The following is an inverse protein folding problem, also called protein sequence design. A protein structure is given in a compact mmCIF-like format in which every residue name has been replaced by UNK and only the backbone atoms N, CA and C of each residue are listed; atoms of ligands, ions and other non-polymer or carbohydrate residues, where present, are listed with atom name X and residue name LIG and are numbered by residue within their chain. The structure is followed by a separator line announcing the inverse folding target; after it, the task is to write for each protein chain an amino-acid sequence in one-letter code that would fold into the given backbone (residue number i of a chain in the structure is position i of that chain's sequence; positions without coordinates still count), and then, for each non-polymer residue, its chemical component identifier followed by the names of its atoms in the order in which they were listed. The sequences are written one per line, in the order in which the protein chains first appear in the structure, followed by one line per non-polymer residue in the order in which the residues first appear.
data_IF_144090219503
#
_entry.id   IF_144090219503
#
_cell.length_a   1.000
_cell.length_b   1.000
_cell.length_c   1.000
_cell.angle_alpha   90.00
_cell.angle_beta   90.00
_cell.angle_gamma   90.00
#
_symmetry.space_group_name_H-M   'P 1'
#
loop_
_entity.id
_entity.type
_entity.pdbx_description
1 polymer ?
#
# COMPACT_ATOMS: atom_id res chain seq x y z
N UNK A 1 3.60 0.93 -10.33
CA UNK A 1 4.62 1.81 -9.83
C UNK A 1 5.33 2.69 -10.67
N UNK A 2 4.62 3.95 -11.12
CA UNK A 2 4.69 4.52 -12.03
C UNK A 2 5.17 5.73 -12.14
N UNK A 3 6.50 6.01 -11.65
CA UNK A 3 7.54 6.73 -12.56
C UNK A 3 7.98 5.53 -13.37
N UNK A 4 8.17 5.94 -14.74
CA UNK A 4 8.80 5.14 -15.45
C UNK A 4 10.35 4.79 -14.83
N UNK A 5 10.85 3.89 -14.68
CA UNK A 5 11.37 3.27 -14.06
C UNK A 5 12.73 2.38 -14.94
N UNK A 6 13.92 2.45 -14.69
CA UNK A 6 14.80 1.49 -15.58
C UNK A 6 14.81 0.24 -15.17
N UNK A 7 14.17 -0.67 -15.69
CA UNK A 7 14.45 -2.13 -15.52
C UNK A 7 15.85 -2.94 -15.55
N UNK A 8 16.23 -3.63 -15.02
CA UNK A 8 17.59 -4.14 -14.94
C UNK A 8 17.72 -5.06 -15.16
N UNK A 9 18.18 -6.38 -16.20
CA UNK A 9 18.13 -7.26 -16.23
C UNK A 9 19.47 -7.84 -15.98
N UNK A 10 20.17 -7.84 -14.92
CA UNK A 10 21.79 -8.15 -14.59
C UNK A 10 22.77 -9.89 -15.17
N UNK A 11 22.21 -10.07 -16.32
CA UNK A 11 22.66 -11.92 -16.36
C UNK A 11 23.73 -11.52 -17.08
N UNK A 12 24.91 -12.34 -16.28
CA UNK A 12 25.93 -12.33 -16.94
C UNK A 12 26.96 -11.41 -16.86
N UNK A 13 26.50 -10.28 -15.95
CA UNK A 13 27.83 -9.22 -15.26
C UNK A 13 27.85 -9.26 -13.69
N UNK A 14 29.55 -9.01 -13.34
CA UNK A 14 29.69 -8.98 -12.24
C UNK A 14 28.97 -8.10 -11.48
N UNK A 15 28.50 -9.32 -10.60
CA UNK A 15 27.75 -8.41 -9.03
C UNK A 15 28.17 -7.04 -8.68
N UNK A 16 28.80 -7.18 -8.09
CA UNK A 16 29.37 -5.82 -7.72
C UNK A 16 29.78 -4.72 -8.97
N UNK A 17 30.22 -4.71 -9.99
CA UNK A 17 30.02 -3.94 -10.68
C UNK A 17 28.21 -3.39 -11.38
N UNK A 18 27.40 -4.56 -11.58
CA UNK A 18 26.03 -4.09 -11.70
C UNK A 18 25.23 -3.22 -10.38
N UNK A 19 26.11 -3.60 -9.13
CA UNK A 19 25.59 -2.68 -7.90
C UNK A 19 25.90 -1.27 -7.91
N UNK A 20 27.23 -1.49 -8.41
CA UNK A 20 27.98 0.22 -8.44
C UNK A 20 27.09 1.22 -9.58
N UNK A 21 26.76 0.10 -10.45
CA UNK A 21 26.08 0.88 -12.07
C UNK A 21 24.44 1.19 -11.60
N UNK A 22 23.78 0.29 -10.51
CA UNK A 22 22.37 0.50 -10.18
C UNK A 22 22.39 2.19 -9.06
N UNK A 23 23.17 1.55 -8.28
CA UNK A 23 23.29 2.30 -7.14
C UNK A 23 23.98 4.32 -7.55
N UNK A 24 24.63 3.83 -9.00
CA UNK A 24 24.80 5.38 -9.76
C UNK A 24 24.15 6.02 -10.60
N UNK A 25 22.65 5.53 -10.84
CA UNK A 25 21.92 5.45 -11.83
C UNK A 25 20.83 6.05 -11.16
N UNK A 26 20.85 5.54 -9.79
CA UNK A 26 19.97 5.53 -8.50
C UNK A 26 20.38 6.81 -8.24
N UNK A 27 21.44 7.45 -7.42
CA UNK A 27 22.17 8.75 -7.32
C UNK A 27 21.98 9.91 -8.00
N UNK A 28 21.90 9.61 -9.57
CA UNK A 28 21.34 10.47 -11.02
C UNK A 28 20.04 10.90 -10.54
N UNK A 29 19.14 10.04 -9.70
CA UNK A 29 17.73 10.40 -9.72
C UNK A 29 16.69 9.74 -10.15
N UNK A 30 17.19 8.67 -11.05
CA UNK A 30 16.42 7.85 -11.73
C UNK A 30 15.63 6.45 -10.85
N UNK A 31 14.55 6.41 -10.68
CA UNK A 31 14.30 5.37 -10.36
C UNK A 31 14.40 4.10 -11.40
N UNK A 32 15.20 2.60 -10.26
CA UNK A 32 16.00 1.74 -11.21
C UNK A 32 15.25 0.71 -10.18
N UNK A 33 14.96 -0.72 -11.04
CA UNK A 33 13.89 -1.66 -10.84
C UNK A 33 15.10 -3.00 -10.86
N UNK A 34 15.55 -3.53 -10.22
CA UNK A 34 16.32 -5.18 -10.97
C UNK A 34 15.47 -5.96 -11.00
N UNK A 35 15.48 -6.38 -12.06
CA UNK A 35 14.60 -7.97 -12.57
C UNK A 35 15.22 -8.98 -11.76
N UNK A 36 14.84 -10.60 -11.87
CA UNK A 36 15.57 -11.47 -11.22
C UNK A 36 16.45 -12.01 -12.29
N UNK A 37 17.09 -12.92 -11.75
CA UNK A 37 18.51 -13.41 -12.00
C UNK A 37 17.95 -14.63 -13.06
N UNK A 38 19.36 -14.67 -14.07
CA UNK A 38 19.22 -15.76 -14.92
C UNK A 38 17.88 -16.98 -14.91
N UNK A 39 17.02 -17.20 -15.66
CA UNK A 39 15.58 -18.33 -15.55
C UNK A 39 14.89 -17.67 -14.99
N UNK A 40 14.71 -16.43 -14.26
CA UNK A 40 13.07 -15.92 -13.82
C UNK A 40 12.42 -14.53 -14.54
N UNK A 41 11.63 -14.57 -14.80
CA UNK A 41 10.60 -13.93 -15.51
C UNK A 41 10.34 -12.40 -14.35
N UNK A 42 10.59 -11.08 -14.73
CA UNK A 42 10.01 -10.37 -13.81
C UNK A 42 8.49 -9.91 -13.55
N UNK A 43 8.24 -9.84 -13.20
CA UNK A 43 6.33 -9.74 -12.71
C UNK A 43 6.12 -9.00 -14.06
N UNK A 44 5.17 -9.31 -14.39
CA UNK A 44 3.91 -8.47 -15.28
C UNK A 44 4.28 -6.71 -15.01
N UNK A 45 3.94 -6.32 -14.12
CA UNK A 45 3.55 -5.20 -13.57
C UNK A 45 5.20 -4.25 -14.09
N UNK A 46 6.61 -5.19 -13.71
CA UNK A 46 7.35 -4.16 -13.65
C UNK A 46 7.93 -4.24 -15.22
N UNK A 47 7.21 -5.11 -15.88
CA UNK A 47 7.73 -4.78 -17.03
C UNK A 47 6.88 -4.20 -18.06
N UNK A 48 5.47 -3.83 -17.89
CA UNK A 48 4.45 -3.21 -17.88
C UNK A 48 5.05 -1.17 -17.76
N UNK A 49 5.78 -1.45 -16.93
CA UNK A 49 5.59 0.33 -16.51
C UNK A 49 7.19 0.64 -16.37
N UNK A 50 8.16 -0.39 -16.74
CA UNK A 50 9.32 0.25 -17.16
C UNK A 50 9.76 1.08 -18.84
N UNK A 51 10.42 1.98 -18.24
CA UNK A 51 10.41 3.08 -19.37
C UNK A 51 11.61 2.92 -20.12
N UNK A 52 12.53 2.02 -19.40
CA UNK A 52 13.88 1.44 -20.52
C UNK A 52 14.22 -0.03 -19.88
N UNK A 53 14.55 -0.44 -20.77
CA UNK A 53 14.98 -2.41 -19.91
C UNK A 53 16.93 -2.29 -20.57
N UNK A 54 17.14 -1.86 -19.33
CA UNK A 54 19.17 -2.11 -19.18
C UNK A 54 19.61 -3.52 -19.35
N UNK A 55 19.92 -4.20 -20.27
CA UNK A 55 21.06 -5.29 -20.17
C UNK A 55 22.13 -5.14 -20.34
N UNK A 56 22.84 -4.95 -18.88
CA UNK A 56 24.37 -5.10 -18.72
C UNK A 56 25.12 -6.55 -18.85
N UNK A 57 25.83 -6.48 -20.01
CA UNK A 57 26.69 -7.55 -20.59
C UNK A 57 28.17 -7.78 -18.92
N UNK A 58 28.55 -8.90 -18.92
CA UNK A 58 29.69 -8.92 -18.37
C UNK A 58 30.40 -10.03 -19.29
N UNK A 59 31.68 -10.79 -18.33
CA UNK A 59 32.33 -11.57 -19.66
C UNK A 59 31.85 -12.75 -20.30
N UNK A 60 30.37 -13.10 -19.83
CA UNK A 60 29.56 -14.07 -20.91
C UNK A 60 29.07 -13.60 -21.85
N UNK A 61 29.01 -12.29 -22.25
CA UNK A 61 28.34 -11.57 -23.54
C UNK A 61 26.64 -11.02 -22.86
N UNK A 62 25.65 -10.92 -24.12
CA UNK A 62 24.63 -10.74 -23.32
C UNK A 62 23.60 -12.00 -23.07
N UNK A 63 22.72 -12.05 -22.28
CA UNK A 63 21.81 -12.62 -22.06
C UNK A 63 20.95 -13.04 -23.06
N UNK A 64 20.45 -14.09 -23.27
CA UNK A 64 19.17 -15.02 -24.33
C UNK A 64 17.93 -13.93 -24.15
N UNK A 65 17.60 -13.73 -25.28
CA UNK A 65 16.72 -12.77 -25.50
C UNK A 65 15.72 -13.42 -25.14
N UNK A 66 15.62 -14.39 -24.77
CA UNK A 66 13.70 -15.30 -24.29
C UNK A 66 13.60 -15.29 -23.09
N UNK A 67 14.86 -14.95 -21.92
CA UNK A 67 14.21 -15.10 -20.93
C UNK A 67 13.61 -13.79 -20.31
N UNK A 68 13.61 -12.78 -21.57
CA UNK A 68 12.54 -11.67 -21.30
C UNK A 68 12.10 -11.22 -22.54
N UNK A 69 10.99 -10.41 -22.30
CA UNK A 69 10.42 -9.57 -23.44
C UNK A 69 11.36 -8.37 -24.30
N UNK A 70 12.66 -8.97 -24.33
CA UNK A 70 13.63 -7.67 -24.96
C UNK A 70 12.96 -6.87 -26.50
N UNK A 71 12.26 -8.09 -27.19
CA UNK A 71 12.13 -8.09 -28.72
C UNK A 71 10.72 -6.71 -28.25
N UNK A 72 10.06 -6.44 -27.29
CA UNK A 72 9.05 -5.32 -26.98
C UNK A 72 9.89 -4.30 -27.20
N UNK A 73 10.17 -4.37 -25.65
CA UNK A 73 11.45 -2.82 -25.82
C UNK A 73 12.22 -2.49 -26.74
N UNK A 74 13.02 -3.16 -27.54
CA UNK A 74 14.12 -3.14 -28.77
C UNK A 74 12.57 -2.65 -29.59
N UNK A 75 11.49 -2.92 -30.35
CA UNK A 75 10.38 -2.53 -30.92
C UNK A 75 10.06 -1.30 -30.57
N UNK A 76 9.89 -0.64 -29.36
CA UNK A 76 9.77 0.75 -28.79
C UNK A 76 10.92 1.53 -28.68
N UNK A 77 12.36 1.33 -28.41
CA UNK A 77 13.37 1.87 -28.70
C UNK A 77 13.60 2.00 -27.63
N UNK A 78 13.70 1.09 -26.72
CA UNK A 78 13.42 1.40 -24.92
C UNK A 78 14.75 0.32 -24.52
N UNK A 79 15.05 -0.45 -25.88
CA UNK A 79 15.93 -1.41 -24.81
C UNK A 79 17.27 -0.91 -24.77
N UNK A 80 18.52 -1.15 -23.78
CA UNK A 80 19.48 -0.41 -23.99
C UNK A 80 20.22 -1.62 -23.25
N UNK A 81 21.69 -1.73 -23.73
CA UNK A 81 22.80 -2.92 -23.66
C UNK A 81 23.53 -1.90 -22.83
N UNK A 82 24.18 -2.84 -22.19
CA UNK A 82 25.30 -1.83 -21.47
C UNK A 82 26.65 -3.08 -21.39
N UNK A 83 28.21 -2.50 -21.86
CA UNK A 83 28.93 -3.32 -21.64
C UNK A 83 29.90 -3.24 -20.40
N UNK A 84 29.57 -3.91 -19.49
CA UNK A 84 30.71 -3.52 -18.31
C UNK A 84 31.70 -4.64 -18.48
N UNK A 85 32.10 -5.03 -19.35
CA UNK A 85 33.14 -6.40 -19.63
C UNK A 85 34.47 -5.77 -20.01
N UNK A 86 35.63 -6.19 -19.63
CA UNK A 86 36.64 -6.33 -20.51
C UNK A 86 37.23 -6.15 -21.94
N UNK A 87 35.81 -7.30 -22.34
CA UNK A 87 35.58 -7.14 -23.97
C UNK A 87 34.38 -6.70 -24.24
N UNK A 88 33.54 -5.98 -24.97
CA UNK A 88 32.60 -5.62 -25.28
C UNK A 88 31.82 -6.89 -26.49
N UNK A 89 31.44 -7.43 -25.88
CA UNK A 89 30.46 -7.95 -26.89
C UNK A 89 29.60 -7.56 -27.70
N UNK A 90 29.90 -7.46 -29.49
CA UNK A 90 28.98 -6.87 -30.13
C UNK A 90 27.34 -7.12 -29.81
N UNK A 91 26.72 -5.73 -29.37
CA UNK A 91 25.27 -6.02 -29.38
C UNK A 91 24.48 -6.76 -30.76
N UNK A 92 23.60 -7.03 -30.47
CA UNK A 92 22.23 -7.58 -31.51
C UNK A 92 22.31 -6.34 -32.06
N UNK A 93 22.06 -6.48 -33.65
CA UNK A 93 21.07 -5.79 -34.36
C UNK A 93 19.73 -5.05 -34.21
N UNK A 94 19.18 -4.75 -33.15
CA UNK A 94 18.03 -4.82 -33.09
C UNK A 94 17.54 -3.50 -32.23
N UNK A 95 18.36 -2.16 -33.15
CA UNK A 95 18.32 -0.74 -32.92
C UNK A 95 18.06 -0.17 -31.22
N UNK A 96 18.57 -1.14 -30.63
CA UNK A 96 19.10 -0.49 -29.12
C UNK A 96 19.78 0.33 -28.60
N UNK A 97 19.62 1.05 -27.78
CA UNK A 97 21.15 2.12 -27.63
C UNK A 97 22.06 1.34 -27.06
N UNK A 98 23.20 1.22 -27.62
CA UNK A 98 24.52 0.87 -26.72
C UNK A 98 25.46 1.85 -26.17
N UNK A 99 26.23 1.64 -24.72
CA UNK A 99 26.78 1.90 -24.03
C UNK A 99 27.99 1.30 -24.11
N UNK A 100 29.36 1.73 -23.72
CA UNK A 100 30.73 0.85 -23.80
C UNK A 100 30.81 1.58 -21.91
N UNK A 101 30.69 0.82 -20.51
CA UNK A 101 31.10 1.23 -19.37
C UNK A 101 32.57 -0.11 -19.62
N UNK A 102 33.26 -0.71 -20.24
CA UNK A 102 34.24 -1.19 -19.98
C UNK A 102 35.28 -0.89 -18.82
N UNK A 103 35.73 -1.56 -18.00
CA UNK A 103 36.63 -0.96 -17.30
C UNK A 103 36.54 0.42 -16.21
N UNK A 104 35.22 0.85 -16.47
CA UNK A 104 34.49 1.94 -15.93
C UNK A 104 34.57 1.68 -14.19
N UNK A 105 35.06 2.76 -13.59
CA UNK A 105 35.31 2.69 -11.66
C UNK A 105 34.02 3.52 -11.18
N UNK A 106 32.72 3.41 -11.94
CA UNK A 106 31.94 4.50 -11.00
C UNK A 106 31.73 5.88 -11.33
N UNK A 107 32.72 6.85 -11.64
CA UNK A 107 32.99 7.79 -12.08
C UNK A 107 31.95 8.70 -13.11
N UNK A 108 32.12 9.93 -13.22
CA UNK A 108 31.22 10.60 -14.23
C UNK A 108 31.71 10.80 -15.11
N UNK A 109 31.80 9.45 -16.14
CA UNK A 109 32.70 9.60 -17.36
C UNK A 109 31.83 10.13 -18.35
N UNK A 110 31.85 10.39 -19.16
CA UNK A 110 31.40 10.92 -21.04
C UNK A 110 30.72 10.03 -20.85
N UNK A 111 30.84 8.80 -21.16
CA UNK A 111 29.74 7.71 -21.90
C UNK A 111 28.91 7.13 -20.82
N UNK A 112 29.08 7.47 -19.06
CA UNK A 112 28.11 7.15 -18.53
C UNK A 112 27.12 8.42 -18.40
N UNK A 113 27.51 9.34 -18.62
CA UNK A 113 26.70 10.56 -18.97
C UNK A 113 25.46 10.71 -19.70
N UNK A 114 26.47 10.54 -20.90
CA UNK A 114 24.99 9.79 -21.84
C UNK A 114 24.49 9.23 -21.47
N UNK A 115 24.50 7.89 -20.97
CA UNK A 115 23.48 6.83 -20.82
C UNK A 115 22.68 7.50 -20.06
N UNK A 116 22.75 8.18 -18.69
CA UNK A 116 21.89 8.62 -18.16
C UNK A 116 21.10 9.64 -18.73
N UNK A 117 21.22 10.73 -19.50
CA UNK A 117 20.77 11.56 -20.48
C UNK A 117 19.82 10.80 -21.26
N UNK A 118 20.63 9.51 -21.63
CA UNK A 118 19.54 8.89 -22.50
C UNK A 118 18.52 8.07 -22.03
N UNK A 119 18.51 7.64 -20.74
CA UNK A 119 17.72 7.17 -20.08
C UNK A 119 16.61 7.92 -19.21
N UNK A 120 17.17 9.19 -19.47
CA UNK A 120 16.26 10.58 -19.19
C UNK A 120 15.43 10.38 -20.36
N UNK A 121 15.81 10.91 -21.34
CA UNK A 121 15.08 10.76 -22.40
C UNK A 121 14.25 9.65 -22.74
N UNK A 122 14.58 8.78 -22.55
CA UNK A 122 13.45 7.40 -22.40
C UNK A 122 12.07 7.54 -21.41
N UNK A 123 12.30 7.48 -20.28
CA UNK A 123 11.81 8.12 -19.50
C UNK A 123 10.72 8.89 -19.57
N UNK A 124 11.44 9.84 -19.87
CA UNK A 124 10.50 11.75 -20.40
C UNK A 124 9.50 11.06 -21.06
N UNK A 125 9.54 10.57 -22.59
CA UNK A 125 9.46 9.92 -23.87
C UNK A 125 8.34 9.09 -23.20
N UNK A 126 8.44 7.56 -22.92
CA UNK A 126 7.34 6.77 -22.28
C UNK A 126 6.72 7.11 -21.10
N UNK A 127 6.48 7.91 -20.64
CA UNK A 127 5.73 8.60 -19.29
C UNK A 127 4.80 9.71 -20.65
N UNK A 128 4.84 10.10 -21.76
CA UNK A 128 4.52 10.77 -22.13
C UNK A 128 3.62 9.95 -23.07
N UNK A 129 4.04 8.36 -23.73
CA UNK A 129 3.20 7.57 -24.28
C UNK A 129 2.16 6.17 -23.33
N UNK A 130 2.61 6.04 -21.93
CA UNK A 130 2.09 5.53 -21.35
C UNK A 130 0.47 5.71 -21.37
N UNK A 131 -0.45 5.47 -21.57
CA UNK A 131 -1.82 5.10 -21.58
C UNK A 131 -1.97 5.91 -19.84
N UNK A 132 -1.77 7.10 -19.82
CA UNK A 132 -2.10 7.90 -18.37
C UNK A 132 -3.73 7.56 -18.32
N UNK A 133 -4.03 6.31 -17.08
CA UNK A 133 -5.38 5.79 -17.15
C UNK A 133 -5.55 7.23 -16.22
N UNK A 134 -6.12 8.63 -16.47
CA UNK A 134 -6.87 10.15 -16.78
C UNK A 134 -7.53 9.27 -15.71
N UNK A 135 -8.16 10.07 -14.97
CA UNK A 135 -9.75 10.16 -13.98
C UNK A 135 -10.84 10.28 -14.57
N UNK A 136 -10.83 9.20 -15.35
CA UNK A 136 -11.94 9.10 -16.54
C UNK A 136 -13.34 9.54 -15.69
N UNK A 137 -14.44 9.95 -16.51
CA UNK A 137 -15.96 10.02 -15.94
C UNK A 137 -16.61 8.82 -15.79
N UNK A 138 -16.58 7.82 -16.73
CA UNK A 138 -17.14 6.17 -16.10
C UNK A 138 -16.51 5.74 -14.77
N UNK A 139 -15.49 5.75 -14.22
CA UNK A 139 -14.86 5.58 -13.91
C UNK A 139 -15.09 6.09 -12.12
N UNK A 140 -15.41 7.21 -12.40
CA UNK A 140 -15.63 8.06 -11.14
C UNK A 140 -17.36 8.16 -11.08
N UNK A 141 -18.52 7.64 -12.36
CA UNK A 141 -18.90 7.20 -11.88
C UNK A 141 -19.66 6.10 -11.70
N UNK A 142 -19.16 5.42 -12.26
CA UNK A 142 -18.75 3.63 -11.70
C UNK A 142 -18.94 3.30 -9.96
N UNK A 143 -17.86 4.22 -9.59
CA UNK A 143 -17.41 4.25 -8.43
C UNK A 143 -18.47 4.88 -7.35
N UNK A 144 -19.62 6.21 -8.12
CA UNK A 144 -20.46 6.90 -7.30
C UNK A 144 -21.85 5.74 -7.20
N UNK A 145 -22.25 4.99 -8.80
CA UNK A 145 -23.26 4.14 -8.58
C UNK A 145 -22.93 2.83 -7.68
N UNK A 146 -21.97 2.47 -7.12
CA UNK A 146 -21.38 1.53 -6.89
C UNK A 146 -21.72 1.81 -4.79
N UNK A 147 -21.11 3.15 -4.80
CA UNK A 147 -21.63 3.75 -3.50
C UNK A 147 -22.80 3.73 -3.17
N UNK A 148 -23.65 4.61 -3.73
CA UNK A 148 -25.19 4.90 -3.43
C UNK A 148 -25.92 3.92 -3.67
N UNK A 149 -25.62 2.23 -4.34
CA UNK A 149 -25.79 1.44 -3.54
C UNK A 149 -25.81 0.70 -2.73
N UNK A 150 -24.81 1.19 -2.27
CA UNK A 150 -24.26 0.58 -1.23
C UNK A 150 -24.36 1.39 0.35
N UNK A 151 -25.41 2.50 -0.10
CA UNK A 151 -26.13 3.51 0.57
C UNK A 151 -27.53 2.85 0.76
N UNK A 152 -28.10 3.07 -0.33
CA UNK A 152 -29.50 2.29 -0.40
C UNK A 152 -29.60 0.64 0.26
N UNK A 153 -28.74 0.29 0.52
CA UNK A 153 -28.65 -1.35 0.89
C UNK A 153 -28.24 -0.88 2.53
N UNK A 154 -27.62 -0.12 2.69
CA UNK A 154 -27.28 0.18 4.59
C UNK A 154 -28.83 0.99 4.86
N UNK A 155 -29.35 2.16 4.48
CA UNK A 155 -30.86 2.40 4.46
C UNK A 155 -31.76 1.20 4.45
N UNK A 156 -31.85 -0.06 4.05
CA UNK A 156 -32.77 -0.99 4.26
C UNK A 156 -32.29 -1.54 5.27
N UNK A 157 -31.15 -2.01 5.88
CA UNK A 157 -30.62 -2.68 7.19
C UNK A 157 -31.37 -1.33 8.28
N UNK A 158 -30.79 -0.43 8.41
CA UNK A 158 -31.47 0.73 9.29
C UNK A 158 -33.19 0.22 9.53
N UNK A 159 -33.79 0.33 8.44
CA UNK A 159 -34.94 -0.13 8.52
C UNK A 159 -35.76 -1.41 9.17
N UNK A 160 -34.67 -2.37 9.18
CA UNK A 160 -35.11 -3.65 9.96
C UNK A 160 -34.21 -3.32 11.36
N UNK A 161 -33.62 -2.48 11.34
CA UNK A 161 -32.30 -2.18 12.92
C UNK A 161 -33.18 -2.95 14.40
N UNK A 162 -34.37 -2.38 14.42
CA UNK A 162 -34.99 -2.89 15.46
C UNK A 162 -35.26 -4.33 15.60
N UNK A 163 -35.25 -5.31 14.80
CA UNK A 163 -35.13 -6.81 14.51
C UNK A 163 -33.88 -6.75 14.85
N UNK A 164 -32.86 -6.07 14.85
CA UNK A 164 -31.31 -6.91 14.39
C UNK A 164 -31.05 -6.51 15.99
N UNK A 165 -31.68 -5.21 16.56
CA UNK A 165 -31.37 -4.87 18.27
C UNK A 165 -31.05 -5.73 19.18
N UNK A 166 -31.90 -6.81 19.22
CA UNK A 166 -32.46 -7.79 20.09
C UNK A 166 -31.57 -8.26 20.39
N UNK A 167 -30.43 -9.05 19.28
CA UNK A 167 -29.51 -10.22 19.14
C UNK A 167 -28.10 -9.49 18.81
N UNK A 168 -27.53 -8.93 19.66
CA UNK A 168 -26.03 -8.75 19.64
C UNK A 168 -25.08 -9.71 18.83
N UNK A 169 -25.61 -11.02 19.29
CA UNK A 169 -24.62 -11.92 18.96
C UNK A 169 -24.92 -12.62 17.20
N UNK A 170 -25.92 -12.95 17.44
CA UNK A 170 -26.32 -12.77 15.60
C UNK A 170 -25.91 -11.84 14.64
N UNK A 171 -26.04 -10.27 15.35
CA UNK A 171 -25.79 -8.87 14.78
C UNK A 171 -24.39 -8.93 14.41
N UNK A 172 -23.37 -9.36 15.47
CA UNK A 172 -22.41 -9.41 15.38
C UNK A 172 -21.48 -9.31 14.01
N UNK A 173 -21.81 -10.62 13.28
CA UNK A 173 -20.77 -10.77 12.30
C UNK A 173 -21.22 -9.73 11.02
N UNK A 174 -22.99 -8.92 11.22
CA UNK A 174 -22.86 -7.88 10.05
C UNK A 174 -21.84 -7.08 10.23
N UNK A 175 -21.97 -6.54 12.07
CA UNK A 175 -21.20 -5.54 12.43
C UNK A 175 -19.63 -5.30 11.96
N UNK A 176 -19.01 -6.25 11.97
CA UNK A 176 -17.63 -6.63 11.80
C UNK A 176 -17.69 -6.41 10.06
N UNK A 177 -18.58 -7.10 9.17
CA UNK A 177 -18.18 -6.36 7.82
C UNK A 177 -18.78 -5.11 7.41
N UNK A 178 -19.82 -4.29 8.11
CA UNK A 178 -19.81 -2.82 7.62
C UNK A 178 -18.90 -2.07 8.15
N UNK A 179 -17.92 -2.26 9.06
CA UNK A 179 -16.83 -1.67 9.70
C UNK A 179 -15.87 -1.99 8.62
N UNK A 180 -15.33 -3.29 8.42
CA UNK A 180 -14.71 -3.50 7.01
C UNK A 180 -14.78 -2.54 5.77
N UNK A 181 -16.02 -2.41 5.45
CA UNK A 181 -16.65 -1.75 4.24
C UNK A 181 -15.89 -0.50 4.50
N UNK A 182 -16.85 -0.14 5.66
CA UNK A 182 -16.61 1.92 6.31
C UNK A 182 -15.26 2.37 6.15
N UNK A 183 -14.03 1.48 6.55
CA UNK A 183 -13.08 1.20 6.34
C UNK A 183 -12.71 1.50 4.90
N UNK A 184 -12.91 0.90 3.96
CA UNK A 184 -12.41 1.52 2.60
C UNK A 184 -12.73 2.49 2.04
N UNK A 185 -13.85 2.76 2.25
CA UNK A 185 -14.56 4.03 2.02
C UNK A 185 -13.95 5.12 2.94
N UNK A 186 -13.37 5.09 4.10
CA UNK A 186 -13.05 6.38 4.91
C UNK A 186 -11.15 6.57 3.62
N UNK A 187 -10.66 5.39 3.46
CA UNK A 187 -9.47 5.15 3.16
C UNK A 187 -9.41 5.93 1.66
N UNK A 188 -10.34 5.92 0.61
CA UNK A 188 -10.91 5.89 -0.66
C UNK A 188 -11.15 7.78 -0.57
N UNK A 189 -12.31 8.25 0.63
CA UNK A 189 -12.46 9.67 1.08
C UNK A 189 -11.04 10.61 1.74
N UNK A 190 -10.23 10.34 2.19
CA UNK A 190 -9.40 10.73 2.73
C UNK A 190 -8.85 11.09 1.78
N UNK A 191 -8.27 10.38 0.76
CA UNK A 191 -7.60 10.35 -0.76
C UNK A 191 -8.17 11.58 -1.36
N UNK A 192 -9.29 11.40 -1.52
CA UNK A 192 -10.38 12.25 -2.42
C UNK A 192 -9.97 13.88 -2.05
N UNK A 193 -10.39 13.94 -0.62
CA UNK A 193 -10.24 15.35 0.08
C UNK A 193 -9.01 15.60 -0.17
N UNK A 194 -7.55 14.80 0.06
CA UNK A 194 -6.16 15.20 0.21
C UNK A 194 -6.20 16.08 -1.12
N UNK A 195 -6.42 15.28 -2.29
CA UNK A 195 -6.51 15.82 -4.25
C UNK A 195 -6.93 16.92 -4.20
N UNK A 196 -8.59 17.29 -3.41
CA UNK A 196 -9.26 18.39 -3.98
C UNK A 196 -8.77 19.23 -2.87
N UNK A 197 -8.44 19.40 -1.78
CA UNK A 197 -8.08 20.40 -1.04
C UNK A 197 -6.68 21.11 -1.64
N UNK A 198 -5.79 19.86 -1.80
CA UNK A 198 -4.25 19.99 -2.81
C UNK A 198 -4.38 21.34 -3.83
N UNK A 199 -5.55 20.72 -4.54
CA UNK A 199 -5.59 21.23 -5.66
C UNK A 199 -6.60 22.56 -5.49
N UNK A 200 -6.96 22.86 -4.80
CA UNK A 200 -7.54 23.73 -4.43
C UNK A 200 -6.90 25.12 -3.84
N UNK A 201 -5.66 24.71 -2.81
CA UNK A 201 -5.03 25.39 -2.25
C UNK A 201 -4.70 27.00 -2.49
N UNK A 202 -5.09 28.39 -1.48
CA UNK A 202 -5.01 29.13 -1.89
C UNK A 202 -3.59 29.69 -2.82
N UNK A 203 -2.62 29.22 -2.69
CA UNK A 203 -1.30 29.36 -3.26
C UNK A 203 -0.88 29.07 -4.73
N UNK A 204 -2.13 28.50 -5.35
CA UNK A 204 -1.67 27.52 -6.38
C UNK A 204 -1.77 25.56 -5.34
N UNK A 205 -1.86 24.60 -6.40
CA UNK A 205 -1.15 23.22 -6.53
C UNK A 205 -0.20 22.74 -5.21
N UNK A 206 -0.86 22.32 -4.31
CA UNK A 206 0.31 21.66 -3.66
C UNK A 206 1.32 20.63 -3.73
N UNK A 207 2.57 20.66 -4.58
CA UNK A 207 2.97 19.53 -5.36
C UNK A 207 3.48 18.50 -4.05
N UNK A 208 3.80 19.14 -3.21
CA UNK A 208 4.35 17.74 -2.30
C UNK A 208 2.99 16.72 -1.70
N UNK A 209 1.49 17.45 -2.04
CA UNK A 209 0.30 16.65 -1.57
C UNK A 209 0.61 15.68 -2.81
N UNK A 210 0.68 16.12 -3.66
CA UNK A 210 0.03 15.55 -5.32
C UNK A 210 1.31 14.20 -5.77
N UNK A 211 2.85 14.36 -4.42
CA UNK A 211 3.52 13.84 -4.70
C UNK A 211 2.83 12.42 -3.67
N UNK A 212 2.91 12.99 -2.77
CA UNK A 212 2.45 11.80 -1.85
C UNK A 212 1.61 10.63 -2.43
N UNK A 213 0.24 11.50 -3.05
CA UNK A 213 -0.70 10.21 -4.36
C UNK A 213 0.17 9.75 -4.66
N UNK A 214 0.86 10.44 -5.66
CA UNK A 214 0.99 9.72 -7.23
C UNK A 214 2.61 8.63 -6.51
N UNK A 215 3.09 8.74 -5.42
CA UNK A 215 4.01 7.56 -5.05
C UNK A 215 3.57 6.92 -3.86
N UNK A 216 2.32 7.57 -3.00
CA UNK A 216 2.10 6.57 -1.99
C UNK A 216 1.78 5.17 -1.96
N UNK A 217 1.19 4.68 -1.02
CA UNK A 217 0.07 3.11 -1.01
C UNK A 217 -0.87 2.99 -1.24
N UNK A 218 -1.65 4.47 -2.05
CA UNK A 218 -3.27 4.47 -1.85
C UNK A 218 -3.92 3.58 -2.53
N UNK A 219 -3.63 2.74 -4.02
CA UNK A 219 -3.83 1.85 -4.36
C UNK A 219 -4.06 0.21 -3.52
N UNK A 220 -3.10 0.08 -3.41
CA UNK A 220 -2.48 -1.05 -1.89
C UNK A 220 -3.72 -0.66 -0.54
N UNK A 221 -3.58 0.45 -0.43
CA UNK A 221 -4.07 0.72 0.85
C UNK A 221 -5.86 0.57 0.62
N UNK A 222 -6.21 0.77 -0.79
CA UNK A 222 -7.82 0.40 -1.31
C UNK A 222 -7.51 -1.08 -1.57
N UNK A 223 -6.64 -2.15 -1.77
CA UNK A 223 -7.18 -3.35 -1.94
C UNK A 223 -6.79 -3.77 -0.68
N UNK A 224 -5.63 -3.60 0.19
CA UNK A 224 -6.08 -4.05 1.61
C UNK A 224 -6.81 -3.50 2.49
N UNK A 225 -7.59 -2.68 2.13
CA UNK A 225 -8.88 -2.14 2.50
C UNK A 225 -10.29 -3.30 2.24
N UNK A 226 -9.83 -3.71 1.07
CA UNK A 226 -11.01 -4.48 0.53
C UNK A 226 -11.57 -5.24 1.10
N UNK A 227 -12.78 -5.15 1.53
CA UNK A 227 -13.15 -5.91 2.38
C UNK A 227 -14.43 -7.31 2.20
N UNK A 228 -14.12 -8.04 3.33
CA UNK A 228 -14.76 -9.36 2.40
C UNK A 228 -16.11 -9.60 2.53
N UNK A 229 -16.43 -8.77 1.43
CA UNK A 229 -18.79 -8.55 1.52
C UNK A 229 -18.41 -9.74 0.84
N UNK A 230 -18.50 -10.94 0.07
CA UNK A 230 -18.68 -12.10 -0.16
C UNK A 230 -18.60 -12.61 1.22
N UNK A 231 -18.31 -12.23 2.75
CA UNK A 231 -18.99 -13.11 3.90
C UNK A 231 -19.88 -12.94 4.46
N UNK A 232 -20.88 -11.26 3.78
CA UNK A 232 -22.13 -10.44 3.98
C UNK A 232 -22.62 -12.04 4.22
N UNK A 233 -23.07 -12.40 2.51
CA UNK A 233 -24.13 -13.56 2.24
C UNK A 233 -23.84 -14.40 2.82
N UNK A 234 -22.53 -15.22 3.51
CA UNK A 234 -22.56 -16.23 4.01
C UNK A 234 -22.70 -16.30 5.46
N UNK A 235 -22.30 -15.06 6.08
CA UNK A 235 -22.77 -14.66 7.61
C UNK A 235 -24.35 -14.66 8.07
N UNK A 236 -24.77 -14.38 6.86
CA UNK A 236 -26.25 -13.85 6.79
C UNK A 236 -27.45 -15.00 6.76
N UNK A 237 -26.88 -16.06 5.62
CA UNK A 237 -27.23 -17.46 5.02
C UNK A 237 -26.97 -18.92 5.99
N UNK A 238 -25.87 -18.86 7.05
CA UNK A 238 -25.19 -20.07 8.15
C UNK A 238 -26.18 -19.79 8.60
N UNK A 239 -26.66 -21.73 9.02
CA UNK A 239 -27.10 -22.08 10.22
C UNK A 239 -27.13 -21.86 11.57
N UNK A 240 -28.41 -20.95 12.48
CA UNK A 240 -27.76 -20.39 13.66
C UNK A 240 -27.36 -18.94 13.41
N UNK A 241 -27.50 -18.37 11.94
CA UNK A 241 -26.87 -17.28 11.53
C UNK A 241 -28.08 -16.22 11.33
N UNK A 242 -28.04 -15.02 11.29
CA UNK A 242 -28.73 -13.69 11.27
C UNK A 242 -30.04 -13.68 10.70
N UNK A 243 -30.34 -14.87 9.36
CA UNK A 243 -31.27 -14.77 8.64
C UNK A 243 -32.85 -16.13 9.62
N UNK A 244 -31.99 -16.83 10.37
CA UNK A 244 -33.35 -17.88 10.86
C UNK A 244 -33.41 -16.58 12.08
N UNK A 245 -32.95 -16.26 12.89
CA UNK A 245 -33.29 -15.17 13.69
C UNK A 245 -34.54 -14.03 13.06
N UNK A 246 -34.15 -13.51 12.02
CA UNK A 246 -35.11 -12.65 11.28
C UNK A 246 -36.54 -13.29 10.78
N UNK A 247 -36.25 -14.41 10.46
CA UNK A 247 -37.28 -15.26 10.26
C UNK A 247 -38.41 -15.67 11.43
N UNK A 248 -37.88 -15.54 12.46
CA UNK A 248 -38.79 -15.65 13.91
C UNK A 248 -39.92 -14.32 13.66
N UNK A 249 -39.37 -13.70 13.20
CA UNK A 249 -39.54 -11.60 13.73
C UNK A 249 -40.38 -11.25 12.58
N UNK A 250 -40.11 -11.61 11.56
CA UNK A 250 -40.52 -10.89 10.15
C UNK A 250 -41.59 -12.05 9.23
N UNK A 251 -42.32 -11.38 8.32
CA UNK A 251 -43.12 -11.84 7.61
C UNK A 251 -42.24 -12.21 6.71
N UNK A 252 -42.83 -13.34 5.77
CA UNK A 252 -42.40 -13.97 4.64
C UNK A 252 -41.78 -12.50 3.82
N UNK A 253 -42.61 -11.85 3.53
CA UNK A 253 -42.68 -10.69 2.35
C UNK A 253 -41.17 -10.12 2.58
N UNK A 254 -41.55 -9.31 4.33
CA UNK A 254 -40.41 -8.68 4.64
C UNK A 254 -39.00 -9.84 4.79
N UNK A 255 -39.08 -10.78 5.03
CA UNK A 255 -37.79 -11.59 5.27
C UNK A 255 -37.03 -11.73 3.77
N UNK A 256 -38.01 -11.82 2.34
CA UNK A 256 -37.82 -11.94 1.31
C UNK A 256 -36.70 -10.76 0.47
N UNK A 257 -37.32 -9.61 1.16
CA UNK A 257 -36.67 -8.24 0.72
C UNK A 257 -35.76 -7.97 1.31
N UNK A 258 -35.45 -8.71 2.61
CA UNK A 258 -33.84 -8.19 3.49
C UNK A 258 -33.16 -9.43 2.42
N UNK A 259 -33.59 -10.68 2.68
CA UNK A 259 -32.82 -11.54 2.02
C UNK A 259 -32.28 -11.17 0.25
N UNK A 260 -32.87 -10.67 -0.95
CA UNK A 260 -32.75 -9.89 -1.79
C UNK A 260 -31.89 -8.80 -1.48
N UNK A 261 -31.57 -7.93 -0.24
CA UNK A 261 -31.22 -7.23 -0.18
C UNK A 261 -29.53 -7.80 0.18
N UNK A 262 -29.33 -8.77 0.99
CA UNK A 262 -28.24 -9.11 1.58
C UNK A 262 -27.56 -9.91 0.69
N UNK A 263 -28.24 -10.50 -0.67
CA UNK A 263 -27.53 -10.98 -1.63
C UNK A 263 -26.64 -9.67 -2.84
N UNK A 264 -27.90 -8.63 -2.95
CA UNK A 264 -26.84 -7.57 -3.64
C UNK A 264 -25.75 -7.39 -2.59
N UNK A 265 -25.93 -7.14 -1.50
CA UNK A 265 -24.63 -6.60 -0.65
C UNK A 265 -23.88 -7.64 -0.90
N UNK A 266 -24.01 -8.83 -1.00
CA UNK A 266 -22.99 -10.03 -1.18
C UNK A 266 -21.98 -9.90 -2.21
N UNK A 267 -22.77 -9.61 -3.36
CA UNK A 267 -22.41 -9.28 -4.90
C UNK A 267 -21.78 -8.20 -5.10
N UNK A 268 -22.05 -6.95 -4.48
CA UNK A 268 -21.97 -5.93 -4.72
C UNK A 268 -20.00 -5.74 -4.74
N UNK A 269 -19.89 -6.77 -4.02
CA UNK A 269 -18.09 -6.48 -3.53
C UNK A 269 -17.41 -6.66 -5.17
N UNK A 270 -17.43 -7.55 -5.86
CA UNK A 270 -16.85 -7.31 -7.27
C UNK A 270 -16.58 -6.09 -8.10
N UNK A 271 -18.03 -5.35 -8.23
CA UNK A 271 -17.87 -4.41 -8.85
C UNK A 271 -17.45 -2.86 -8.08
N UNK A 272 -18.40 -2.52 -7.16
CA UNK A 272 -17.85 -1.45 -6.36
C UNK A 272 -16.31 -1.29 -5.72
N UNK A 273 -15.50 -2.34 -5.61
CA UNK A 273 -14.45 -2.12 -5.19
C UNK A 273 -13.33 -2.37 -6.11
N UNK A 274 -13.93 -3.02 -7.32
CA UNK A 274 -13.09 -3.04 -8.62
C UNK A 274 -13.04 -1.38 -8.97
N UNK A 275 -14.21 -0.80 -8.82
CA UNK A 275 -14.25 0.83 -9.37
C UNK A 275 -13.79 1.56 -8.35
N UNK A 276 -13.35 1.31 -7.09
CA UNK A 276 -12.93 1.69 -5.89
C UNK A 276 -11.49 2.26 -6.04
N UNK A 277 -10.78 0.41 -6.45
CA UNK A 277 -9.02 0.44 -6.80
C UNK A 277 -9.00 0.91 -8.18
N UNK A 278 -9.86 1.04 -9.25
CA UNK A 278 -9.44 1.40 -10.55
C UNK A 278 -9.48 3.08 -10.31
N UNK A 279 -10.46 3.57 -9.05
CA UNK A 279 -10.28 5.07 -8.50
C UNK A 279 -9.06 5.63 -8.04
N UNK A 280 -8.22 4.86 -7.38
CA UNK A 280 -6.97 4.81 -6.33
C UNK A 280 -6.10 4.79 -7.42
N UNK A 281 -6.47 3.98 -8.79
CA UNK A 281 -5.24 4.06 -10.02
C UNK A 281 -5.07 5.33 -10.59
N UNK A 282 -6.30 5.85 -10.76
CA UNK A 282 -6.67 6.99 -11.68
C UNK A 282 -6.21 8.07 -10.68
N UNK A 283 -6.51 8.08 -9.11
CA UNK A 283 -5.72 9.22 -8.54
C UNK A 283 -4.38 9.44 -8.90
N UNK A 284 -4.04 7.99 -8.38
CA UNK A 284 -2.43 8.09 -8.49
C UNK A 284 -1.67 8.50 -9.80
N UNK A 285 -2.43 7.78 -10.67
CA UNK A 285 -1.78 8.55 -11.88
C UNK A 285 -1.79 9.87 -12.34
N UNK A 286 -3.21 10.68 -12.29
CA UNK A 286 -3.48 12.18 -12.46
C UNK A 286 -2.48 12.93 -11.56
N UNK A 287 -2.34 12.31 -10.72
CA UNK A 287 -1.71 13.26 -9.40
C UNK A 287 -0.16 13.28 -9.67
N UNK A 288 0.73 11.79 -10.70
CA UNK A 288 1.77 12.07 -11.00
C UNK A 288 1.78 13.11 -12.31
N UNK A 289 0.50 13.08 -13.37
CA UNK A 289 0.78 13.91 -14.42
C UNK A 289 0.93 15.75 -13.61
N UNK A 290 -0.04 15.92 -12.70
CA UNK A 290 0.16 16.95 -12.31
C UNK A 290 2.10 17.45 -11.19
N UNK A 291 1.53 16.74 -10.73
CA UNK A 291 3.22 16.27 -10.31
C UNK A 291 4.59 17.10 -11.63
N UNK A 292 4.39 16.14 -12.38
CA UNK A 292 5.33 16.53 -13.58
C UNK A 292 5.27 18.56 -14.12
N UNK A 293 3.73 18.07 -14.29
CA UNK A 293 3.84 19.81 -15.07
C UNK A 293 3.75 21.02 -14.14
N UNK A 294 3.82 20.58 -12.61
CA UNK A 294 4.58 21.22 -12.06
C UNK A 294 6.27 21.79 -11.62
N UNK A 295 6.63 20.62 -11.59
CA UNK A 295 8.46 20.56 -11.70
C UNK A 295 8.48 20.86 -12.83
N UNK A 296 8.35 20.58 -14.34
CA UNK A 296 8.59 20.93 -15.68
C UNK A 296 8.05 22.94 -15.44
N UNK A 297 7.44 23.35 -14.57
CA UNK A 297 7.18 25.11 -15.17
C UNK A 297 5.82 25.22 -15.48
N UNK A 298 5.24 23.54 -15.98
CA UNK A 298 3.76 23.76 -16.75
C UNK A 298 2.87 24.00 -15.83
N UNK A 299 2.52 25.27 -15.29
CA UNK A 299 1.58 25.14 -14.31
C UNK A 299 -0.05 25.63 -14.14
N UNK A 300 0.34 25.77 -15.76
CA UNK A 300 -1.55 26.41 -16.14
C UNK A 300 -1.88 24.73 -16.71
N UNK A 301 -1.12 24.05 -17.10
CA UNK A 301 -1.69 22.63 -18.16
C UNK A 301 -1.98 21.35 -16.17
N UNK A 302 -1.33 22.07 -15.26
CA UNK A 302 -1.08 21.16 -14.33
C UNK A 302 -2.64 21.73 -13.48
N UNK A 303 -3.10 23.24 -13.52
CA UNK A 303 -4.51 23.95 -13.11
C UNK A 303 -5.60 23.18 -13.89
N UNK A 304 -5.44 23.02 -15.44
CA UNK A 304 -6.28 22.75 -16.28
C UNK A 304 -6.68 21.10 -15.85
N UNK A 305 -5.70 20.24 -15.69
CA UNK A 305 -5.73 19.05 -15.17
C UNK A 305 -6.58 19.02 -13.81
N UNK A 306 -6.30 19.65 -12.98
CA UNK A 306 -6.97 19.53 -11.30
C UNK A 306 -8.41 20.09 -11.52
N UNK A 307 -8.76 21.00 -12.10
CA UNK A 307 -9.98 21.69 -12.52
C UNK A 307 -10.55 20.33 -13.29
N UNK A 308 -10.21 20.03 -14.07
CA UNK A 308 -10.91 18.64 -14.82
C UNK A 308 -11.25 17.54 -13.47
N UNK A 309 -10.24 16.99 -12.87
CA UNK A 309 -10.47 16.07 -11.78
C UNK A 309 -11.37 16.68 -10.70
N UNK A 310 -11.28 17.99 -10.18
CA UNK A 310 -12.29 18.57 -9.30
C UNK A 310 -13.78 18.61 -9.55
N UNK A 311 -13.99 18.61 -11.03
CA UNK A 311 -15.06 18.49 -11.36
C UNK A 311 -15.84 17.12 -11.29
N UNK A 312 -14.84 16.26 -11.34
CA UNK A 312 -15.29 15.03 -11.16
C UNK A 312 -15.46 13.93 -9.85
N UNK A 313 -14.44 14.66 -9.13
CA UNK A 313 -13.97 14.06 -7.79
C UNK A 313 -15.14 14.67 -6.30
N UNK A 314 -15.41 16.12 -7.07
CA UNK A 314 -16.55 16.76 -5.92
C UNK A 314 -17.72 15.74 -5.84
N UNK A 315 -18.72 15.54 -6.46
CA UNK A 315 -19.88 14.56 -6.87
C UNK A 315 -19.55 13.31 -5.71
N UNK A 316 -18.33 13.13 -5.95
CA UNK A 316 -17.86 11.74 -5.50
C UNK A 316 -17.70 11.49 -3.97
N UNK A 317 -16.65 12.72 -3.61
CA UNK A 317 -16.44 13.28 -2.58
C UNK A 317 -18.04 13.21 -1.47
N UNK A 318 -18.95 14.15 -2.11
CA UNK A 318 -20.49 13.54 -1.27
C UNK A 318 -21.20 12.41 -1.09
N UNK A 319 -21.00 12.04 -2.20
CA UNK A 319 -21.44 10.48 -2.05
C UNK A 319 -20.93 9.53 -1.02
N UNK A 320 -19.44 9.73 -0.87
CA UNK A 320 -18.81 9.01 0.19
C UNK A 320 -19.47 9.44 1.43
N UNK A 321 -19.91 10.71 1.73
CA UNK A 321 -19.93 11.30 3.20
C UNK A 321 -21.21 10.57 3.51
N UNK A 322 -22.05 10.73 2.01
CA UNK A 322 -23.32 10.54 2.44
C UNK A 322 -23.06 8.83 2.65
N UNK A 323 -22.74 8.00 1.78
CA UNK A 323 -22.80 6.49 2.71
C UNK A 323 -22.09 5.83 3.78
N UNK A 324 -21.39 7.20 3.98
CA UNK A 324 -20.36 6.55 5.44
C UNK A 324 -20.91 7.60 6.40
N UNK A 325 -22.06 8.45 6.75
CA UNK A 325 -23.33 8.42 7.68
C UNK A 325 -24.16 7.02 7.75
N UNK A 326 -24.51 6.48 6.26
CA UNK A 326 -25.80 5.48 6.67
C UNK A 326 -24.57 4.73 7.13
N UNK A 327 -23.83 4.37 7.08
CA UNK A 327 -22.96 2.88 7.79
C UNK A 327 -23.19 3.12 9.04
N UNK A 328 -22.80 4.65 9.43
CA UNK A 328 -23.15 5.26 11.13
C UNK A 328 -24.55 5.33 11.81
N UNK A 329 -25.08 5.20 10.82
CA UNK A 329 -26.88 5.19 11.25
C UNK A 329 -26.81 3.57 11.51
N UNK A 330 -26.40 3.02 10.48
CA UNK A 330 -26.37 0.99 10.64
C UNK A 330 -25.88 0.38 11.53
N UNK A 331 -24.69 1.02 12.06
CA UNK A 331 -24.31 0.80 13.13
C UNK A 331 -24.57 0.70 14.55
N UNK A 332 -25.13 2.36 14.42
CA UNK A 332 -26.17 2.69 16.09
C UNK A 332 -26.90 2.21 16.09
N UNK A 333 -27.80 1.92 15.34
CA UNK A 333 -29.26 0.91 15.47
C UNK A 333 -28.92 -0.25 16.03
N UNK A 334 -27.52 -0.90 15.18
CA UNK A 334 -27.72 -2.40 15.95
C UNK A 334 -26.84 -2.36 17.31
N UNK A 335 -27.08 -1.30 18.27
CA UNK A 335 -26.30 -1.00 19.31
C UNK A 335 -25.04 -0.63 19.47
N UNK A 336 -24.16 -0.35 18.72
CA UNK A 336 -22.98 0.73 18.55
C UNK A 336 -23.04 1.72 18.45
N UNK A 337 -22.68 2.22 19.97
CA UNK A 337 -22.24 4.00 20.06
C UNK A 337 -21.31 4.00 19.86
N UNK A 338 -19.98 3.41 19.28
CA UNK A 338 -18.98 4.22 19.05
C UNK A 338 -18.80 5.40 19.17
N UNK A 339 -17.91 6.06 20.04
CA UNK A 339 -17.37 7.46 19.55
C UNK A 339 -16.59 7.51 18.65
N UNK A 340 -17.02 8.83 18.16
CA UNK A 340 -16.83 9.25 17.15
C UNK A 340 -14.88 8.93 16.83
N UNK A 341 -14.84 8.02 15.93
CA UNK A 341 -13.21 7.59 15.98
C UNK A 341 -12.47 9.21 15.83
N UNK A 342 -11.76 9.31 16.61
CA UNK A 342 -11.00 10.63 16.56
C UNK A 342 -10.23 10.47 15.29
N UNK A 343 -10.62 11.78 14.70
CA UNK A 343 -9.62 11.90 13.31
C UNK A 343 -8.23 11.92 13.52
N UNK A 344 -7.68 10.66 13.32
CA UNK A 344 -6.03 10.71 13.50
C UNK A 344 -5.41 11.65 12.12
N UNK A 345 -5.67 13.14 12.75
CA UNK A 345 -5.00 13.92 12.03
C UNK A 345 -3.13 13.28 11.54
N UNK A 346 -3.55 12.54 10.39
CA UNK A 346 -1.85 11.89 9.79
C UNK A 346 -1.19 13.00 9.77
N UNK A 347 -0.12 13.22 10.56
CA UNK A 347 0.83 14.61 10.84
C UNK A 347 1.72 13.67 9.95
N UNK A 348 2.38 14.15 8.66
CA UNK A 348 3.45 13.54 8.34
C UNK A 348 4.74 14.38 8.99
N UNK A 349 5.23 13.73 9.93
CA UNK A 349 6.71 13.89 10.54
C UNK A 349 7.41 13.78 9.91
N UNK A 350 8.36 14.19 8.56
CA UNK A 350 9.72 13.75 8.23
C UNK A 350 9.40 12.70 6.94
N UNK A 351 9.34 13.17 5.62
CA UNK A 351 9.17 11.71 4.31
C UNK A 351 10.57 11.68 4.56
N UNK A 352 9.87 9.97 5.02
CA UNK A 352 11.36 9.32 4.59
C UNK A 352 11.11 8.61 3.18
N UNK A 353 11.67 8.73 2.02
CA UNK A 353 11.83 8.05 0.68
C UNK A 353 12.08 6.28 1.22
N UNK A 354 10.50 5.38 0.96
CA UNK A 354 10.93 4.18 1.21
C UNK A 354 10.36 3.75 -0.50
N UNK A 355 11.85 3.11 -1.03
CA UNK A 355 11.65 2.45 -2.26
C UNK A 355 10.92 1.26 -1.99
N UNK A 356 11.42 -0.12 -2.97
CA UNK A 356 10.53 -0.36 -3.98
C UNK A 356 9.38 -1.41 -2.97
N UNK A 357 8.65 -1.95 -3.82
CA UNK A 357 7.38 -3.43 -2.75
C UNK A 357 8.30 -4.21 -1.92
N UNK A 358 8.46 -4.14 -0.69
CA UNK A 358 8.96 -4.83 -0.10
C UNK A 358 8.05 -5.54 0.37
N UNK A 359 8.28 -6.66 0.41
CA UNK A 359 8.16 -8.11 1.22
C UNK A 359 7.61 -7.54 2.59
N UNK A 360 6.49 -8.06 2.91
CA UNK A 360 5.81 -7.69 4.39
C UNK A 360 7.28 -8.06 5.30
N UNK A 361 7.70 -9.28 5.33
CA UNK A 361 8.45 -9.22 6.02
C UNK A 361 9.98 -9.18 6.11
N UNK A 362 10.20 -7.73 4.83
CA UNK A 362 10.58 -6.66 4.85
C UNK A 362 10.59 -5.51 5.65
N UNK A 363 9.04 -5.27 5.18
CA UNK A 363 8.37 -4.06 6.34
C UNK A 363 8.38 -4.18 7.43
N UNK A 364 8.05 -5.54 8.10
CA UNK A 364 8.19 -6.00 9.76
C UNK A 364 9.91 -5.38 9.90
N UNK A 365 10.58 -6.44 9.03
CA UNK A 365 12.06 -6.18 9.11
C UNK A 365 12.69 -4.52 9.81
N UNK A 366 12.00 -3.91 9.33
CA UNK A 366 12.57 -2.12 8.46
C UNK A 366 12.10 -1.34 9.75
N UNK A 367 10.03 -1.48 10.45
CA UNK A 367 9.82 -1.46 11.34
C UNK A 367 10.77 -1.59 12.31
N UNK A 368 11.00 -3.26 12.78
CA UNK A 368 11.52 -3.54 13.69
C UNK A 368 13.02 -2.89 14.08
N UNK A 369 13.64 -2.64 12.71
CA UNK A 369 14.78 -1.70 12.80
C UNK A 369 15.00 -0.34 13.06
N UNK A 370 13.83 0.41 13.14
CA UNK A 370 13.51 1.45 12.78
C UNK A 370 13.55 1.85 14.09
N UNK A 371 12.29 0.60 14.85
CA UNK A 371 12.21 0.91 16.33
C UNK A 371 13.11 0.82 17.01
N UNK A 372 14.45 -0.30 16.90
CA UNK A 372 15.24 -0.44 17.79
C UNK A 372 16.22 0.63 18.30
N UNK A 373 16.98 1.55 16.44
CA UNK A 373 17.22 2.81 16.75
C UNK A 373 16.45 3.71 17.23
N UNK A 374 15.01 3.83 17.41
CA UNK A 374 14.36 4.79 18.65
C UNK A 374 14.56 4.41 19.88
N UNK A 375 14.63 3.03 20.56
CA UNK A 375 15.11 2.80 21.50
C UNK A 375 16.18 3.42 21.72
N UNK A 376 17.80 2.93 21.16
CA UNK A 376 19.02 2.95 21.76
C UNK A 376 19.01 5.00 21.18
N UNK A 377 18.12 5.60 21.06
CA UNK A 377 18.33 7.33 21.19
C UNK A 377 17.29 7.58 22.13
N UNK A 378 16.47 7.15 22.50
CA UNK A 378 15.85 7.66 23.24
C UNK A 378 16.53 7.99 24.65
N UNK A 379 15.55 8.89 25.46
CA UNK A 379 16.25 8.84 27.01
C UNK A 379 15.89 8.31 28.07
N UNK A 380 15.09 6.86 27.61
CA UNK A 380 15.07 5.82 28.54
C UNK A 380 15.69 5.51 29.15
N UNK A 381 15.68 4.78 30.55
CA UNK A 381 16.61 3.81 31.19
C UNK A 381 17.22 2.61 30.66
N UNK A 382 18.56 2.49 31.36
CA UNK A 382 19.27 1.24 30.08
C UNK A 382 18.87 0.47 30.41
N UNK A 383 18.04 -0.28 31.65
CA UNK A 383 17.65 -1.19 31.71
C UNK A 383 16.49 -1.76 30.75
N UNK A 384 15.19 -0.78 30.41
CA UNK A 384 14.64 -0.48 29.78
C UNK A 384 15.42 -0.86 28.01
N UNK A 385 16.47 -0.21 28.02
CA UNK A 385 16.65 -0.31 26.90
C UNK A 385 17.23 -1.87 26.21
N UNK A 386 18.09 -2.16 27.09
CA UNK A 386 18.28 -3.12 27.18
C UNK A 386 17.24 -4.62 27.06
N UNK A 387 16.23 -4.55 27.72
CA UNK A 387 15.15 -5.39 27.87
C UNK A 387 14.46 -5.70 26.24
N UNK A 388 14.65 -3.64 25.94
CA UNK A 388 13.63 -3.68 24.22
C UNK A 388 14.83 -4.18 23.41
N UNK A 389 16.01 -3.79 23.53
CA UNK A 389 16.78 -4.48 22.38
C UNK A 389 16.89 -6.09 22.17
N UNK A 390 16.65 -6.85 23.61
CA UNK A 390 16.48 -8.47 23.23
C UNK A 390 15.28 -8.58 22.75
N UNK A 391 13.85 -7.96 23.06
CA UNK A 391 12.84 -7.82 22.19
C UNK A 391 13.31 -7.88 20.83
N UNK A 392 13.75 -6.79 20.45
CA UNK A 392 13.85 -6.53 19.25
C UNK A 392 14.74 -7.48 17.96
N UNK A 393 15.75 -8.15 19.02
CA UNK A 393 16.47 -9.22 18.59
C UNK A 393 15.37 -10.67 18.48
N UNK A 394 14.50 -10.87 18.95
CA UNK A 394 13.51 -11.94 19.85
C UNK A 394 12.42 -11.60 18.32
N UNK A 395 11.99 -10.57 18.38
CA UNK A 395 10.87 -10.49 17.28
C UNK A 395 11.95 -10.80 15.82
N UNK A 396 12.72 -9.90 15.85
CA UNK A 396 13.41 -10.30 14.30
C UNK A 396 13.81 -11.75 14.22
N UNK A 397 14.46 -12.60 15.20
CA UNK A 397 14.46 -14.38 14.72
C UNK A 397 12.64 -14.71 14.40
N UNK A 398 12.06 -13.93 15.30
CA UNK A 398 10.26 -15.05 15.23
C UNK A 398 9.92 -14.80 13.62
N UNK A 399 9.67 -13.49 13.19
CA UNK A 399 9.56 -12.98 12.16
C UNK A 399 9.60 -13.17 10.90
N UNK A 400 10.76 -14.19 11.07
CA UNK A 400 11.41 -15.05 9.46
C UNK A 400 10.43 -16.57 9.69
N UNK A 401 10.20 -17.12 10.38
CA UNK A 401 9.14 -18.42 10.93
C UNK A 401 7.54 -18.30 10.98
N UNK A 402 7.08 -16.67 10.63
CA UNK A 402 5.50 -16.03 10.98
C UNK A 402 5.13 -16.50 9.26
N UNK A 403 4.09 -16.25 9.11
CA UNK A 403 3.23 -15.70 8.16
C UNK A 403 3.58 -14.53 7.97
N UNK A 404 3.57 -14.10 6.58
CA UNK A 404 3.58 -12.60 6.40
C UNK A 404 2.86 -11.56 7.00
N UNK A 405 1.33 -11.90 7.31
CA UNK A 405 0.72 -11.06 8.20
C UNK A 405 0.99 -11.08 9.59
N UNK A 406 1.48 -12.23 10.40
CA UNK A 406 1.62 -12.62 11.47
C UNK A 406 3.05 -11.38 12.05
N UNK A 407 3.93 -11.51 11.00
CA UNK A 407 5.09 -10.85 11.19
C UNK A 407 5.30 -9.52 11.05
N UNK A 408 3.83 -8.65 10.28
CA UNK A 408 3.86 -7.62 10.15
C UNK A 408 3.27 -7.17 11.41
N UNK A 409 2.38 -7.89 11.85
CA UNK A 409 1.74 -7.48 13.01
C UNK A 409 2.70 -7.81 14.37
N UNK A 410 3.63 -8.57 14.16
CA UNK A 410 4.69 -8.49 15.32
C UNK A 410 5.42 -7.29 15.40
N UNK A 411 5.51 -7.14 14.42
CA UNK A 411 6.67 -5.81 13.78
C UNK A 411 5.98 -4.48 14.66
N UNK A 412 4.59 -4.19 13.97
CA UNK A 412 3.95 -2.99 14.70
C UNK A 412 3.76 -2.92 15.93
N UNK A 413 3.37 -4.13 16.79
CA UNK A 413 3.08 -4.40 18.51
C UNK A 413 4.08 -3.99 19.22
N UNK A 414 5.11 -4.86 18.45
CA UNK A 414 6.44 -4.71 19.17
C UNK A 414 7.12 -2.53 19.17
N UNK A 415 7.05 -2.06 17.61
CA UNK A 415 6.71 -0.89 17.57
C UNK A 415 6.02 0.41 18.77
N UNK A 416 4.70 -0.26 18.82
CA UNK A 416 3.76 0.29 19.80
C UNK A 416 4.32 0.33 21.30
N UNK A 417 4.70 -0.81 21.62
CA UNK A 417 5.12 -1.32 22.84
C UNK A 417 6.44 -1.09 22.97
N UNK A 418 7.47 -0.25 22.42
CA UNK A 418 8.28 0.44 22.79
C UNK A 418 8.38 1.98 22.72
N UNK A 419 7.29 2.45 22.26
CA UNK A 419 7.01 3.77 21.59
C UNK A 419 6.53 3.70 23.04
N UNK A 420 5.86 3.12 23.70
CA UNK A 420 4.78 3.45 24.98
C UNK A 420 6.21 3.31 26.42
N UNK A 421 6.97 2.06 26.15
CA UNK A 421 7.88 2.00 27.03
C UNK A 421 9.00 3.28 27.22
N UNK A 422 9.49 3.69 26.00
CA UNK A 422 10.10 5.50 25.99
C UNK A 422 9.03 6.28 26.54
N UNK A 423 7.82 6.46 26.23
CA UNK A 423 6.74 7.59 26.62
C UNK A 423 7.12 8.07 28.06
N UNK A 424 7.12 9.50 28.06
CA UNK A 424 7.08 10.07 29.67
C UNK A 424 5.57 9.88 30.26
N UNK A 425 4.78 9.86 29.68
CA UNK A 425 3.34 9.33 29.89
C UNK A 425 3.03 7.87 29.19
N UNK A 426 3.38 7.05 29.54
CA UNK A 426 2.59 5.36 28.63
C UNK A 426 1.09 5.56 29.04
N UNK A 427 0.51 5.59 27.81
CA UNK A 427 -0.78 4.95 27.84
C UNK A 427 -1.03 3.37 27.84
N UNK A 428 -1.57 2.48 28.94
CA UNK A 428 -2.21 1.74 29.62
C UNK A 428 -2.79 0.55 28.49
N UNK A 429 -3.64 1.35 27.84
CA UNK A 429 -4.73 0.28 26.84
C UNK A 429 -3.51 0.51 25.89
N UNK A 430 -2.76 1.14 24.88
CA UNK A 430 -1.81 0.90 24.05
C UNK A 430 -0.76 -0.41 24.55
N UNK A 431 -0.48 0.16 25.59
CA UNK A 431 0.54 -0.76 26.03
C UNK A 431 0.36 -2.60 26.11
N UNK A 432 -1.31 -2.36 26.76
CA UNK A 432 -1.41 -3.82 27.07
C UNK A 432 -2.08 -4.78 25.53
N UNK A 433 -2.72 -3.92 25.06
CA UNK A 433 -2.94 -4.39 23.72
C UNK A 433 -1.58 -4.73 22.51
N UNK A 434 -0.69 -4.37 22.65
CA UNK A 434 0.57 -3.98 22.43
C UNK A 434 1.36 -5.53 22.62
N UNK A 435 1.31 -6.01 23.79
CA UNK A 435 1.93 -6.87 24.61
C UNK A 435 1.07 -8.23 24.70
N UNK A 436 -0.32 -7.98 24.60
CA UNK A 436 -1.24 -9.06 24.14
C UNK A 436 -1.19 -9.44 22.60
N UNK A 437 -0.84 -8.45 21.98
CA UNK A 437 -0.57 -9.03 20.30
C UNK A 437 0.35 -9.80 20.28
N UNK A 438 1.55 -9.17 20.63
CA UNK A 438 3.09 -10.43 20.75
C UNK A 438 2.71 -11.24 21.34
N UNK A 439 2.53 -11.39 22.95
CA UNK A 439 1.77 -12.67 23.40
C UNK A 439 1.36 -13.65 22.38
N UNK A 440 0.21 -13.02 21.94
CA UNK A 440 -0.61 -14.25 20.66
C UNK A 440 0.63 -14.57 19.60
N UNK A 441 1.37 -13.57 18.62
CA UNK A 441 2.43 -14.20 18.05
C UNK A 441 3.34 -15.47 18.46
N UNK A 442 3.83 -14.91 19.86
CA UNK A 442 4.89 -15.71 20.28
C UNK A 442 4.26 -17.12 20.93
N UNK A 443 2.96 -17.43 20.98
CA UNK A 443 2.10 -18.58 21.33
C UNK A 443 1.85 -19.48 19.52
N UNK A 444 1.80 -18.43 18.76
CA UNK A 444 1.44 -19.46 17.83
C UNK A 444 2.96 -20.36 17.00
N UNK A 445 3.99 -19.33 17.65
CA UNK A 445 5.41 -20.03 17.41
C UNK A 445 6.03 -21.13 18.48
N UNK A 446 4.93 -21.27 18.86
CA UNK A 446 5.08 -22.32 19.72
C UNK A 446 7.07 -22.04 20.63
N UNK A 447 8.17 -23.18 20.68
CA UNK A 447 9.01 -23.36 21.77
C UNK A 447 9.94 -22.04 21.59
N UNK A 448 9.97 -21.25 20.05
CA UNK A 448 10.87 -20.02 19.72
C UNK A 448 10.15 -18.94 19.84
N UNK A 449 8.64 -18.84 20.30
CA UNK A 449 8.52 -17.36 20.92
C UNK A 449 8.37 -17.56 22.77
N UNK A 450 8.93 -18.65 23.20
CA UNK A 450 9.20 -18.71 24.84
C UNK A 450 10.10 -17.07 25.18
N UNK A 451 11.43 -16.78 24.64
CA UNK A 451 12.28 -15.46 25.39
C UNK A 451 11.13 -14.49 24.47
N UNK A 452 10.07 -14.23 23.79
CA UNK A 452 9.65 -13.23 23.34
C UNK A 452 8.44 -13.02 24.64
N UNK A 453 7.90 -13.98 25.52
CA UNK A 453 6.65 -14.07 26.57
C UNK A 453 7.47 -13.27 27.35
N UNK A 454 8.64 -13.53 27.87
CA UNK A 454 9.77 -13.63 29.22
C UNK A 454 10.22 -12.15 29.09
N UNK A 455 10.47 -11.48 28.20
CA UNK A 455 10.79 -10.08 27.79
C UNK A 455 9.65 -9.38 27.55
N UNK A 456 8.41 -9.37 27.26
CA UNK A 456 7.37 -8.71 27.20
C UNK A 456 7.04 -8.96 28.93
N UNK A 457 6.65 -9.83 29.52
CA UNK A 457 6.37 -10.22 31.13
C UNK A 457 7.78 -9.14 31.66
N UNK A 458 8.95 -9.22 31.31
CA UNK A 458 10.30 -7.85 31.71
C UNK A 458 10.14 -6.99 31.72
N UNK A 459 9.21 -6.67 30.64
CA UNK A 459 9.20 -4.96 30.13
C UNK A 459 7.58 -4.62 31.45
N UNK A 460 6.71 -5.46 31.46
CA UNK A 460 5.98 -5.77 31.86
C UNK A 460 6.08 -4.96 33.48
N UNK A 461 7.04 -5.69 34.33
CA UNK A 461 7.68 -5.09 35.59
C UNK A 461 7.79 -3.84 35.90
N UNK A 462 8.62 -2.84 34.85
CA UNK A 462 9.19 -1.59 34.52
C UNK A 462 8.05 -0.82 34.47
N UNK A 463 6.67 -1.40 34.20
CA UNK A 463 5.71 -0.24 34.34
C UNK A 463 4.77 -0.69 34.55
N UNK A 464 5.01 -1.47 36.50
CA UNK A 464 4.56 -1.73 37.52
C UNK A 464 2.84 -2.77 37.13
N UNK A 465 3.00 -3.04 36.41
CA UNK A 465 1.70 -3.68 35.92
C UNK A 465 2.12 -5.24 35.43
N UNK A 466 2.03 -6.37 36.42
CA UNK A 466 2.81 -7.53 36.78
C UNK A 466 1.66 -8.44 35.80
N UNK A 467 2.41 -8.70 33.90
CA UNK A 467 0.92 -9.58 33.58
C UNK A 467 0.64 -10.71 33.96
N UNK A 468 -0.81 -11.53 34.20
CA UNK A 468 -1.13 -12.36 34.49
C UNK A 468 -0.81 -13.52 33.48
N UNK A 469 0.41 -14.12 33.22
CA UNK A 469 1.44 -14.88 32.21
C UNK A 469 0.65 -15.95 32.58
#
# INVERSE_FOLDING_TARGET
MDEGHVLVMGAGAQESALDLLLHKIAANGLTVVRGPDIGGHPSYAQEADAAALLVPSGAQGWPDSKQFDSTRFAKEGQLVYVNLGAVAPVPPDDGAGYFDLAGWAGDASAEFNRLIDHLRVLIATRVSDLYVWKLDTDQVHSAASGIAELQSLADKIAQIGDALSGDEERSRPLRETLDEISRTYRVVKSAVERFITAGAAPGGPEAQVFAGLAYGTLAQQIRNGRGHCHRIGRRYTRVGGLREGLATELTAKALKDIDETFDRLANADGDVFSAMDSLGYALTNESQVIVRYLLTGRSDQARQNIAGALDRLIPLESALEQALAAFQVVTSVLGYAESPPKEEKIYMSKLVFQGPVINSTVVAAQTIEKSQIAVKQSAAPQDIKDVLDALHEATKNLTSRLSQKDAALAAKDLKDLAEEAMSPTPSRPVWLRAADGLLSVAKKAGDTGVVMVDLVGKLATFLGHPLGV
#
